data_IF_144638741843
#
_entry.id   IF_144638741843
#
_cell.length_a   1.000
_cell.length_b   1.000
_cell.length_c   1.000
_cell.angle_alpha   90.00
_cell.angle_beta   90.00
_cell.angle_gamma   90.00
#
_symmetry.space_group_name_H-M   'P 1'
#
loop_
_entity.id
_entity.type
_entity.pdbx_description
1 polymer ?
#
# COMPACT_ATOMS: atom_id res chain seq x y z
N UNK A 1 -1.94 2.28 -2.99
CA UNK A 1 -0.72 2.28 -2.96
C UNK A 1 0.21 2.81 -3.18
N UNK A 2 1.03 4.18 -3.01
CA UNK A 2 2.17 4.95 -3.66
C UNK A 2 3.52 4.23 -3.72
N UNK A 3 4.10 4.52 -4.83
CA UNK A 3 5.72 4.24 -5.17
C UNK A 3 6.59 5.44 -5.17
N UNK A 4 7.87 5.00 -5.02
CA UNK A 4 8.66 6.34 -4.81
C UNK A 4 10.27 5.55 -5.42
N UNK A 5 10.81 6.40 -6.44
CA UNK A 5 12.10 5.98 -6.96
C UNK A 5 12.74 6.83 -6.09
N UNK A 6 14.14 6.72 -6.33
CA UNK A 6 15.11 7.82 -5.76
C UNK A 6 15.27 8.80 -6.64
N UNK A 7 14.64 9.31 -7.98
CA UNK A 7 14.79 10.11 -8.74
C UNK A 7 13.49 10.84 -8.32
N UNK A 8 12.71 10.58 -7.49
CA UNK A 8 11.52 11.32 -6.82
C UNK A 8 10.03 10.97 -7.55
N UNK A 9 10.22 10.38 -8.68
CA UNK A 9 9.18 9.39 -9.46
C UNK A 9 8.26 8.79 -8.22
N UNK A 10 6.65 9.53 -8.35
CA UNK A 10 5.81 9.15 -7.53
C UNK A 10 4.91 8.38 -8.50
N UNK A 11 4.53 7.43 -7.85
CA UNK A 11 2.96 6.91 -8.61
C UNK A 11 2.18 5.92 -7.89
N UNK A 12 0.68 5.92 -8.12
CA UNK A 12 -0.31 4.98 -7.76
C UNK A 12 -0.30 3.53 -8.70
N UNK A 13 -0.22 2.17 -7.90
CA UNK A 13 -1.00 0.94 -8.80
C UNK A 13 -2.11 0.72 -8.79
N UNK A 14 -2.80 -0.45 -9.06
CA UNK A 14 -4.15 -1.12 -9.57
C UNK A 14 -3.90 -2.48 -8.67
N UNK A 15 -5.06 -2.70 -8.35
CA UNK A 15 -5.32 -4.34 -7.63
C UNK A 15 -4.32 -5.54 -8.13
N UNK A 16 -4.14 -5.24 -9.38
CA UNK A 16 -3.07 -5.90 -10.30
C UNK A 16 -1.88 -5.89 -10.22
N UNK A 17 -1.62 -4.65 -8.89
CA UNK A 17 -0.32 -4.17 -9.34
C UNK A 17 0.35 -3.69 -9.90
N UNK A 18 -0.20 -3.28 -10.93
CA UNK A 18 0.52 -2.03 -12.26
C UNK A 18 0.60 -0.91 -11.89
N UNK A 19 0.89 -0.26 -12.32
CA UNK A 19 0.61 1.38 -12.43
C UNK A 19 -0.39 1.67 -12.82
N UNK A 20 -1.46 2.51 -12.07
CA UNK A 20 -2.39 3.08 -12.68
C UNK A 20 -2.35 4.03 -13.11
N UNK A 21 -2.43 3.91 -14.85
CA UNK A 21 -2.60 5.00 -16.09
C UNK A 21 -3.96 5.07 -16.21
N UNK A 22 -3.96 6.58 -15.90
CA UNK A 22 -5.20 8.01 -16.11
C UNK A 22 -4.94 7.99 -17.91
N UNK A 23 -6.08 7.07 -18.36
CA UNK A 23 -6.10 8.04 -19.88
C UNK A 23 -6.32 9.85 -19.39
N UNK A 24 -5.58 10.08 -20.34
CA UNK A 24 -5.52 11.36 -20.42
C UNK A 24 -6.62 12.59 -20.36
N UNK A 25 -7.52 12.02 -20.50
CA UNK A 25 -9.08 13.31 -20.82
C UNK A 25 -10.15 12.16 -19.37
N UNK A 26 -9.55 11.38 -18.47
CA UNK A 26 -10.59 11.04 -17.43
C UNK A 26 -9.77 11.40 -16.46
N UNK A 27 -10.66 12.06 -15.32
CA UNK A 27 -10.36 12.65 -14.00
C UNK A 27 -9.83 11.31 -13.17
N UNK A 28 -9.43 11.41 -12.27
CA UNK A 28 -8.72 10.31 -11.26
C UNK A 28 -9.59 9.92 -10.38
N UNK A 29 -11.01 10.08 -10.12
CA UNK A 29 -11.68 9.01 -9.88
C UNK A 29 -12.82 8.34 -10.47
N UNK A 30 -12.64 8.32 -12.25
CA UNK A 30 -13.33 7.38 -13.02
C UNK A 30 -12.51 6.20 -13.32
N UNK A 31 -11.06 6.21 -13.25
CA UNK A 31 -10.26 4.77 -13.13
C UNK A 31 -10.02 4.23 -12.15
N UNK A 32 -10.41 5.29 -10.98
CA UNK A 32 -10.22 4.00 -8.96
C UNK A 32 -11.62 3.90 -8.96
N UNK A 33 -12.90 3.82 -10.38
CA UNK A 33 -14.16 3.97 -9.61
C UNK A 33 -14.82 2.16 -9.97
N UNK A 34 -14.26 1.65 -10.65
CA UNK A 34 -14.16 0.32 -11.31
C UNK A 34 -13.79 -0.76 -10.48
N UNK A 35 -13.07 -0.53 -9.95
CA UNK A 35 -12.47 -1.97 -8.86
C UNK A 35 -13.69 -1.95 -7.65
N UNK A 36 -13.71 -3.54 -7.50
CA UNK A 36 -14.12 -4.21 -6.70
C UNK A 36 -13.75 -3.95 -5.17
N UNK A 37 -14.15 -2.52 -4.67
CA UNK A 37 -12.89 -2.08 -3.59
C UNK A 37 -12.16 -3.14 -2.38
N UNK A 38 -13.29 -4.20 -2.05
CA UNK A 38 -12.90 -5.03 -0.92
C UNK A 38 -11.96 -6.19 -1.78
N UNK A 39 -11.88 -6.49 -3.37
CA UNK A 39 -10.30 -7.29 -3.69
C UNK A 39 -9.37 -6.89 -3.45
N UNK A 40 -8.96 -5.38 -3.20
CA UNK A 40 -7.74 -4.44 -3.17
C UNK A 40 -7.33 -4.42 -1.75
N UNK A 41 -8.21 -4.79 -0.64
CA UNK A 41 -7.64 -4.85 0.23
C UNK A 41 -7.05 -6.58 0.50
N UNK A 42 -7.44 -7.31 -0.40
CA UNK A 42 -6.98 -8.70 -0.06
C UNK A 42 -5.48 -9.13 -0.80
N UNK A 43 -5.57 -8.08 -1.72
CA UNK A 43 -4.12 -8.22 -2.53
C UNK A 43 -2.81 -8.27 -1.94
N UNK A 44 -1.47 -8.83 -1.94
CA UNK A 44 -0.37 -8.77 -1.82
C UNK A 44 0.24 -7.79 -2.71
N UNK A 45 0.93 -6.37 -2.13
CA UNK A 45 1.84 -5.88 -2.82
C UNK A 45 3.00 -6.20 -3.10
N UNK A 46 4.20 -5.61 -4.04
CA UNK A 46 5.30 -5.67 -4.08
C UNK A 46 6.24 -4.49 -3.25
N UNK A 47 6.89 -4.87 -2.37
CA UNK A 47 7.79 -3.60 -1.67
C UNK A 47 8.19 -2.69 -2.69
N UNK A 48 8.95 -3.59 -3.66
CA UNK A 48 9.99 -3.11 -4.72
C UNK A 48 9.31 -3.39 -5.72
N UNK A 49 9.60 -2.15 -6.70
CA UNK A 49 9.30 -2.96 -8.07
C UNK A 49 9.84 -1.42 -9.22
N UNK A 50 9.80 -2.39 -10.71
CA UNK A 50 10.06 -0.87 -11.86
C UNK A 50 9.45 0.05 -11.89
N UNK A 51 10.13 1.34 -11.61
CA UNK A 51 9.39 2.76 -11.53
C UNK A 51 9.21 2.83 -13.33
N UNK A 52 8.04 3.94 -13.45
CA UNK A 52 7.57 4.66 -14.62
C UNK A 52 8.47 5.39 -15.49
N UNK A 53 9.23 5.90 -14.50
CA UNK A 53 10.94 6.61 -14.92
C UNK A 53 11.67 6.19 -16.35
N UNK A 54 10.93 7.46 -17.46
CA UNK A 54 11.42 6.98 -18.89
C UNK A 54 12.98 7.37 -19.31
N UNK A 55 13.79 7.99 -18.24
CA UNK A 55 15.07 7.99 -18.29
C UNK A 55 15.92 6.34 -18.14
N UNK A 56 16.61 6.06 -18.81
CA UNK A 56 17.65 4.91 -18.45
C UNK A 56 18.75 5.73 -17.65
N UNK A 57 18.93 4.53 -17.08
CA UNK A 57 18.93 3.21 -16.32
C UNK A 57 17.60 3.29 -15.74
N UNK A 58 16.49 2.33 -16.05
CA UNK A 58 15.25 2.17 -15.03
C UNK A 58 15.55 1.98 -13.88
N UNK A 59 14.60 2.99 -12.88
CA UNK A 59 15.28 3.13 -11.72
C UNK A 59 14.13 1.90 -10.76
N UNK A 60 14.40 1.32 -9.44
CA UNK A 60 13.38 0.63 -8.62
C UNK A 60 12.84 1.67 -8.20
N UNK A 61 11.03 1.40 -7.40
CA UNK A 61 10.48 2.39 -6.69
C UNK A 61 10.21 1.34 -5.85
N UNK A 62 10.31 2.00 -4.18
CA UNK A 62 9.60 1.72 -3.41
C UNK A 62 8.11 1.90 -2.90
N UNK A 63 7.72 1.08 -2.14
CA UNK A 63 6.10 1.40 -1.50
C UNK A 63 6.54 2.19 -0.44
N UNK A 64 5.97 3.14 -0.56
CA UNK A 64 6.62 4.47 0.30
C UNK A 64 5.23 5.04 1.28
N UNK A 65 4.13 4.59 0.68
CA UNK A 65 3.12 5.29 1.77
C UNK A 65 1.49 4.89 1.63
N UNK A 66 0.94 4.54 1.88
CA UNK A 66 -0.30 4.03 2.38
C UNK A 66 -1.29 4.55 2.30
N UNK A 67 -2.25 5.34 1.33
CA UNK A 67 -3.11 6.09 1.63
C UNK A 67 -4.81 5.51 1.84
N UNK A 68 -5.33 5.79 2.97
CA UNK A 68 -6.75 5.41 3.64
C UNK A 68 -7.73 6.50 3.83
N UNK A 69 -8.56 6.56 3.50
CA UNK A 69 -9.61 7.24 3.02
C UNK A 69 -11.10 6.91 3.62
N UNK A 70 -11.10 7.13 5.06
CA UNK A 70 -12.56 6.38 6.06
C UNK A 70 -13.89 7.06 5.25
N UNK A 71 -14.53 6.28 4.72
CA UNK A 71 -15.94 6.94 4.40
C UNK A 71 -16.59 7.30 5.76
N UNK A 72 -17.94 8.28 5.76
CA UNK A 72 -18.71 8.72 6.78
C UNK A 72 -20.01 7.71 6.97
N UNK A 73 -19.34 6.43 6.43
CA UNK A 73 -20.18 5.31 6.62
C UNK A 73 -19.99 4.67 8.36
N UNK A 74 -21.02 4.30 8.80
CA UNK A 74 -20.94 3.53 10.10
C UNK A 74 -19.94 2.17 9.91
N UNK A 75 -18.67 2.74 9.41
CA UNK A 75 -17.73 1.05 9.52
C UNK A 75 -16.32 1.58 10.93
N UNK A 76 -15.76 0.41 10.95
CA UNK A 76 -14.90 0.50 11.68
C UNK A 76 -13.93 0.21 10.51
N UNK A 77 -12.45 1.01 10.14
CA UNK A 77 -11.40 0.77 9.35
C UNK A 77 -10.03 0.53 10.09
N UNK A 78 -9.21 -0.82 10.32
CA UNK A 78 -8.52 -0.99 11.64
C UNK A 78 -7.48 -1.12 10.30
N UNK A 79 -5.88 -0.38 10.28
CA UNK A 79 -5.02 -0.92 9.63
C UNK A 79 -3.97 -1.49 10.90
N UNK A 80 -2.98 -3.14 10.19
CA UNK A 80 -2.64 -3.49 10.97
C UNK A 80 -1.15 -4.14 9.49
N UNK A 81 -0.70 -2.94 9.56
CA UNK A 81 0.71 -3.36 8.09
C UNK A 81 1.88 -4.29 8.65
N UNK A 82 1.94 -5.34 7.76
CA UNK A 82 2.52 -6.53 7.38
C UNK A 82 3.70 -6.00 6.45
N UNK A 83 4.58 -6.47 6.33
CA UNK A 83 5.81 -6.79 5.28
C UNK A 83 6.40 -7.75 5.34
N UNK A 84 6.90 -8.39 4.68
CA UNK A 84 7.74 -9.42 4.46
C UNK A 84 8.49 -9.55 3.34
N UNK A 85 10.30 -10.15 3.91
CA UNK A 85 11.39 -9.46 2.83
C UNK A 85 12.28 -10.53 2.31
N UNK A 86 12.43 -11.24 1.44
CA UNK A 86 13.11 -11.99 1.22
C UNK A 86 14.53 -12.34 1.79
N UNK A 87 14.97 -13.51 2.53
CA UNK A 87 15.94 -13.10 3.00
C UNK A 87 16.01 -12.99 4.68
N UNK A 88 14.92 -12.72 5.13
CA UNK A 88 14.71 -11.81 6.57
C UNK A 88 14.02 -12.98 7.24
N UNK A 89 13.73 -13.31 8.04
CA UNK A 89 12.91 -14.20 8.98
C UNK A 89 12.18 -13.23 9.57
N UNK A 90 10.84 -13.78 9.64
CA UNK A 90 9.62 -13.00 10.19
C UNK A 90 8.57 -12.00 8.89
N UNK A 91 7.94 -11.07 10.32
CA UNK A 91 7.12 -10.21 9.63
C UNK A 91 7.74 -8.67 10.05
N UNK A 92 7.47 -7.80 9.50
CA UNK A 92 7.91 -6.51 9.53
C UNK A 92 6.73 -5.01 9.43
N UNK A 93 6.64 -5.20 10.99
CA UNK A 93 5.13 -4.32 11.80
C UNK A 93 5.12 -3.13 12.12
N UNK A 94 4.31 -2.86 13.05
CA UNK A 94 4.25 -1.23 13.45
C UNK A 94 4.94 -1.16 15.19
N UNK A 95 4.89 -3.06 15.48
CA UNK A 95 5.38 -3.26 17.09
C UNK A 95 4.09 -2.60 17.70
N UNK A 96 2.72 -2.44 17.43
CA UNK A 96 1.74 -1.72 17.80
C UNK A 96 0.55 -2.94 18.06
N UNK A 97 -0.78 -2.41 18.74
CA UNK A 97 -1.69 -3.32 17.91
C UNK A 97 -2.87 -2.77 17.05
N UNK A 98 -3.27 -3.28 16.26
CA UNK A 98 -3.91 -2.47 15.47
C UNK A 98 -4.35 -1.30 15.43
N UNK A 99 -3.85 -0.27 14.01
CA UNK A 99 -5.04 0.78 14.74
C UNK A 99 -6.22 1.19 13.76
N UNK A 100 -6.68 1.66 14.86
CA UNK A 100 -8.18 1.86 14.42
C UNK A 100 -8.16 3.31 14.25
N UNK A 101 -8.85 3.51 13.07
CA UNK A 101 -9.01 4.97 11.84
C UNK A 101 -9.91 5.71 12.42
N UNK A 102 -10.16 7.07 12.54
CA UNK A 102 -11.75 7.63 12.83
C UNK A 102 -12.29 7.92 11.46
N UNK A 103 -13.48 8.03 11.51
CA UNK A 103 -14.14 7.89 10.41
C UNK A 103 -14.01 9.36 9.65
N UNK A 104 -14.43 9.47 8.39
CA UNK A 104 -14.33 10.85 7.48
C UNK A 104 -13.20 11.37 7.52
N UNK A 105 -12.05 10.72 7.57
CA UNK A 105 -10.51 11.02 7.85
C UNK A 105 -9.87 10.74 6.64
N UNK A 106 -8.53 11.43 5.95
CA UNK A 106 -7.97 11.11 5.29
C UNK A 106 -6.64 10.79 6.24
N UNK A 107 -5.45 9.35 6.20
CA UNK A 107 -4.51 8.76 6.45
C UNK A 107 -3.42 8.50 5.49
N UNK A 108 -2.38 8.88 6.36
CA UNK A 108 -1.53 8.40 5.05
C UNK A 108 -0.80 7.44 6.16
N UNK A 109 -0.31 6.13 5.74
CA UNK A 109 1.06 5.24 6.59
C UNK A 109 2.01 5.48 5.53
N UNK A 110 2.96 6.16 6.43
CA UNK A 110 4.59 5.99 5.68
C UNK A 110 5.37 4.83 6.21
N UNK A 111 6.04 4.09 5.30
CA UNK A 111 6.40 2.93 5.52
C UNK A 111 8.12 3.42 5.43
N UNK A 112 8.76 2.50 6.61
CA UNK A 112 10.49 2.96 6.36
C UNK A 112 10.72 2.83 5.35
N UNK A 113 12.18 3.16 4.86
CA UNK A 113 12.81 3.15 3.91
C UNK A 113 13.72 2.54 3.49
N UNK A 114 14.29 1.86 4.85
CA UNK A 114 15.26 0.79 5.50
C UNK A 114 14.72 -0.25 6.42
N UNK A 115 14.50 -0.85 6.40
CA UNK A 115 14.20 -2.45 6.99
C UNK A 115 15.47 -3.08 7.59
N UNK A 116 15.81 -3.08 9.12
CA UNK A 116 16.30 -3.81 9.86
C UNK A 116 15.86 -4.77 10.44
N UNK A 117 16.38 -5.81 10.81
CA UNK A 117 15.83 -7.20 12.12
C UNK A 117 17.03 -7.76 12.45
N UNK A 118 16.41 -8.73 12.79
CA UNK A 118 17.62 -9.75 14.09
C UNK A 118 18.78 -10.29 12.35
N UNK A 119 17.96 -10.53 11.75
CA UNK A 119 19.28 -10.78 10.60
C UNK A 119 19.79 -9.39 9.84
N UNK A 120 20.20 -8.57 10.46
CA UNK A 120 20.53 -7.31 10.22
C UNK A 120 19.73 -6.41 9.22
N UNK A 121 20.46 -5.48 8.70
CA UNK A 121 19.97 -4.41 7.67
C UNK A 121 19.26 -5.14 6.02
N UNK A 122 18.40 -5.60 6.02
CA UNK A 122 17.60 -6.29 4.54
C UNK A 122 18.47 -4.39 3.53
N UNK A 123 19.30 -5.21 2.29
CA UNK A 123 19.85 -4.98 1.30
C UNK A 123 19.08 -5.57 0.03
N UNK A 124 18.42 -4.66 -0.45
CA UNK A 124 17.48 -4.80 -1.45
C UNK A 124 18.33 -5.63 -2.52
N UNK A 125 18.14 -6.53 -3.40
CA UNK A 125 18.76 -7.05 -4.43
C UNK A 125 19.04 -5.94 -5.73
N UNK A 126 19.88 -5.92 -6.62
CA UNK A 126 20.58 -5.19 -7.80
C UNK A 126 19.28 -5.63 -9.23
N UNK A 127 18.43 -4.68 -9.10
CA UNK A 127 17.43 -5.15 -10.14
C UNK A 127 15.80 -4.42 -10.39
N UNK A 128 15.09 -4.69 -11.16
CA UNK A 128 13.58 -3.84 -11.14
C UNK A 128 12.52 -4.77 -11.29
N UNK A 129 13.03 -5.95 -10.89
CA UNK A 129 11.93 -6.88 -9.99
C UNK A 129 11.34 -6.64 -9.12
N UNK A 130 9.75 -7.42 -8.72
CA UNK A 130 8.98 -7.17 -7.99
C UNK A 130 9.80 -8.11 -6.60
N UNK A 131 9.53 -7.15 -5.64
CA UNK A 131 10.47 -7.90 -4.42
C UNK A 131 9.91 -7.40 -2.88
N UNK A 132 9.87 -8.04 -2.05
CA UNK A 132 9.07 -7.72 -1.06
C UNK A 132 7.77 -8.26 -1.47
N UNK A 133 7.11 -8.24 0.02
CA UNK A 133 5.82 -7.87 0.12
C UNK A 133 5.25 -7.01 1.28
N UNK A 134 4.29 -6.35 0.86
CA UNK A 134 3.16 -5.88 1.63
C UNK A 134 1.80 -6.23 1.88
N UNK A 135 1.53 -7.35 2.96
CA UNK A 135 0.34 -8.57 3.08
C UNK A 135 -0.78 -7.48 2.44
N UNK A 136 -1.64 -8.48 1.77
CA UNK A 136 -2.97 -8.07 1.73
C UNK A 136 -3.87 -8.43 3.39
N UNK A 137 -4.93 -7.98 3.49
CA UNK A 137 -5.70 -8.27 4.89
C UNK A 137 -5.17 -7.13 5.48
N UNK A 138 -4.06 -6.32 5.60
CA UNK A 138 -3.32 -5.26 6.09
C UNK A 138 -4.19 -4.25 6.64
N UNK A 139 -5.57 -3.90 6.26
CA UNK A 139 -6.34 -3.16 6.18
C UNK A 139 -7.31 -3.95 5.82
N UNK A 140 -8.55 -3.72 7.00
CA UNK A 140 -9.72 -4.34 7.23
C UNK A 140 -11.15 -3.33 7.53
N UNK A 141 -12.12 -4.02 7.18
CA UNK A 141 -13.03 -2.87 7.12
C UNK A 141 -13.86 -3.87 7.76
N UNK A 142 -14.36 -2.98 8.89
CA UNK A 142 -16.07 -4.16 9.74
C UNK A 142 -16.87 -3.56 9.48
N UNK A 143 -18.12 -3.89 9.06
CA UNK A 143 -19.38 -2.57 9.22
C UNK A 143 -20.04 -2.86 10.56
N UNK A 144 -20.19 -1.44 11.09
CA UNK A 144 -20.92 -1.40 12.29
C UNK A 144 -22.18 -1.51 12.08
N UNK A 145 -23.27 -2.86 12.55
CA UNK A 145 -24.80 -2.42 12.17
C UNK A 145 -25.56 -1.32 12.84
N UNK A 146 -25.53 -0.55 12.59
CA UNK A 146 -26.72 0.81 12.79
C UNK A 146 -27.97 -0.21 13.92
N UNK A 147 -28.05 -0.24 14.93
CA UNK A 147 -29.00 -0.42 15.83
C UNK A 147 -29.92 0.54 15.60
N UNK A 148 -30.91 0.01 15.11
CA UNK A 148 -32.50 0.72 14.76
C UNK A 148 -32.95 1.40 15.77
N UNK A 149 -32.97 2.61 16.18
CA UNK A 149 -33.63 3.20 16.83
C UNK A 149 -35.08 2.79 16.82
N UNK A 150 -35.81 1.83 17.47
CA UNK A 150 -36.86 1.60 17.28
C UNK A 150 -37.64 2.82 18.49
#
# INVERSE_FOLDING_TARGET
MEYECPRGHRFFVAENGEPLRLPKNSNARTAMSRETDDQFLHCDFPLRRQCTCRKLPVQTAQLMRIHVVTPKAPITVTIQPVVELPGQEGHFGTGEAPLQLSWARYYILQLPFIYSGPSGVWIPPVGVERIGTFKGNAIQVKYVPMLSRR
#
